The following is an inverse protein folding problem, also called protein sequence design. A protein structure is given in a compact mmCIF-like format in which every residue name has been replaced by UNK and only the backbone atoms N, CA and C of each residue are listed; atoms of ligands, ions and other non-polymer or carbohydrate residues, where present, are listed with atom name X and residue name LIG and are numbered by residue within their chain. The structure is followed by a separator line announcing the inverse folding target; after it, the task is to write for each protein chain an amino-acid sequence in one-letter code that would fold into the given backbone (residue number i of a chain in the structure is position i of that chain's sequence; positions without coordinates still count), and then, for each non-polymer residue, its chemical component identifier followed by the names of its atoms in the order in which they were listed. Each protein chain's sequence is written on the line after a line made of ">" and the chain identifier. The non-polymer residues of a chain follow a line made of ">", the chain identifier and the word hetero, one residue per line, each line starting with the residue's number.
data_IF_804907721278
#
_entry.id   IF_804907721278
#
_cell.length_a   1.000
_cell.length_b   1.000
_cell.length_c   1.000
_cell.angle_alpha   90.00
_cell.angle_beta   90.00
_cell.angle_gamma   90.00
#
_symmetry.space_group_name_H-M   'P 1'
#
loop_
_entity.id
_entity.type
_entity.pdbx_description
1 polymer ?
#
# COMPACT_ATOMS: atom_id res chain seq x y z
N UNK A 1 -2.36 19.37 19.35
CA UNK A 1 -2.56 17.87 18.41
C UNK A 1 -0.91 17.34 18.78
N UNK A 2 -0.93 16.76 19.51
CA UNK A 2 0.13 16.09 19.80
C UNK A 2 0.57 14.82 19.20
N UNK A 3 -0.95 13.97 18.39
CA UNK A 3 -0.31 12.42 17.99
C UNK A 3 -1.18 12.44 16.64
N UNK A 4 -1.59 13.74 15.86
CA UNK A 4 -2.27 13.50 15.19
C UNK A 4 -3.49 12.76 15.06
N UNK A 5 -3.91 12.50 15.76
CA UNK A 5 -5.49 12.48 15.66
C UNK A 5 -5.92 12.87 16.81
N UNK A 6 -7.74 12.91 17.04
CA UNK A 6 -8.20 13.56 18.47
C UNK A 6 -9.22 12.33 18.21
N UNK A 7 -9.53 12.69 20.00
CA UNK A 7 -10.32 11.13 20.53
C UNK A 7 -11.65 12.27 20.57
N UNK A 8 -12.79 11.24 19.95
CA UNK A 8 -14.82 11.98 19.99
C UNK A 8 -14.71 12.52 21.32
N UNK A 9 -14.21 11.79 22.92
CA UNK A 9 -14.46 11.76 24.38
C UNK A 9 -13.86 12.90 24.50
N UNK A 10 -12.62 13.97 24.06
CA UNK A 10 -11.59 14.45 24.77
C UNK A 10 -12.51 15.67 23.72
N UNK A 11 -12.76 15.92 22.78
CA UNK A 11 -13.24 16.58 21.78
C UNK A 11 -14.86 17.25 22.68
N UNK A 12 -15.43 16.34 22.83
CA UNK A 12 -17.02 16.39 23.53
C UNK A 12 -16.84 17.41 25.29
N UNK A 13 -15.86 16.89 25.62
CA UNK A 13 -15.80 17.60 26.91
C UNK A 13 -14.98 18.67 26.61
N UNK A 14 -14.08 19.17 26.07
CA UNK A 14 -13.83 20.42 25.34
C UNK A 14 -14.82 21.45 24.93
N UNK A 15 -16.21 20.74 24.18
CA UNK A 15 -16.75 21.76 23.57
C UNK A 15 -18.32 21.76 24.40
N UNK A 16 -18.59 20.98 25.45
CA UNK A 16 -19.20 20.89 26.53
C UNK A 16 -20.44 20.10 25.33
N UNK A 17 -19.79 19.32 24.61
CA UNK A 17 -21.77 18.55 23.90
C UNK A 17 -21.24 16.99 23.82
N UNK A 18 -22.27 16.64 23.43
CA UNK A 18 -22.81 15.16 23.42
C UNK A 18 -21.39 14.45 22.72
N UNK A 19 -20.79 13.17 22.99
CA UNK A 19 -20.26 12.41 21.57
C UNK A 19 -21.06 11.90 20.68
N UNK A 20 -22.37 12.22 20.98
CA UNK A 20 -23.24 11.76 19.89
C UNK A 20 -23.29 13.16 18.59
N UNK A 21 -23.44 13.92 19.26
CA UNK A 21 -23.27 15.06 18.45
C UNK A 21 -22.33 15.57 17.74
N UNK A 22 -20.66 15.43 18.01
CA UNK A 22 -19.34 15.22 17.68
C UNK A 22 -19.29 14.05 16.69
N UNK A 23 -19.71 12.69 16.91
CA UNK A 23 -19.91 11.89 15.85
C UNK A 23 -20.84 12.24 14.25
N UNK A 24 -21.68 12.73 14.71
CA UNK A 24 -22.50 13.26 13.73
C UNK A 24 -22.00 14.35 13.30
N UNK A 25 -20.62 15.80 13.32
CA UNK A 25 -20.20 16.35 13.12
C UNK A 25 -18.70 16.04 12.02
N UNK A 26 -18.11 15.39 12.80
CA UNK A 26 -17.40 14.37 12.27
C UNK A 26 -17.65 13.32 10.63
N UNK A 27 -19.06 12.79 10.93
CA UNK A 27 -19.51 12.36 10.06
C UNK A 27 -19.39 13.32 8.09
N UNK A 28 -19.93 14.78 9.09
CA UNK A 28 -20.25 15.72 7.74
C UNK A 28 -18.69 16.04 7.31
N UNK A 29 -17.32 16.33 8.12
CA UNK A 29 -16.57 16.17 7.87
C UNK A 29 -15.83 15.17 7.21
N UNK A 30 -16.22 14.18 7.13
CA UNK A 30 -15.90 12.84 6.32
C UNK A 30 -16.03 12.74 5.44
N UNK A 31 -16.97 13.43 5.18
CA UNK A 31 -18.07 13.45 3.61
C UNK A 31 -17.59 14.34 2.46
N UNK A 32 -16.97 15.68 3.38
CA UNK A 32 -16.27 16.37 2.55
C UNK A 32 -14.71 16.55 2.29
N UNK A 33 -14.17 15.14 2.73
CA UNK A 33 -12.72 15.04 2.95
C UNK A 33 -11.73 15.47 3.58
N UNK A 34 -12.12 16.31 4.93
CA UNK A 34 -11.27 16.85 5.33
C UNK A 34 -10.77 16.27 6.28
N UNK A 35 -11.37 15.19 7.50
CA UNK A 35 -10.87 14.35 7.80
C UNK A 35 -11.36 12.46 7.64
N UNK A 36 -10.24 12.18 8.16
CA UNK A 36 -11.56 10.50 8.04
C UNK A 36 -11.45 9.59 9.75
N UNK A 37 -12.22 9.15 9.94
CA UNK A 37 -12.62 8.15 10.96
C UNK A 37 -11.69 6.80 11.64
N UNK A 38 -11.92 6.80 12.67
CA UNK A 38 -11.77 5.50 13.44
C UNK A 38 -12.34 5.46 14.50
N UNK A 39 -12.28 3.89 15.18
CA UNK A 39 -13.13 4.11 15.92
C UNK A 39 -12.80 4.90 17.25
N UNK A 40 -13.88 6.03 17.60
CA UNK A 40 -13.43 6.72 18.48
C UNK A 40 -12.41 8.35 18.47
N UNK A 41 -11.79 8.11 17.45
CA UNK A 41 -11.05 9.27 17.19
C UNK A 41 -11.17 9.34 15.81
N UNK A 42 -10.51 10.82 15.15
CA UNK A 42 -11.31 11.60 13.95
C UNK A 42 -9.34 11.99 13.41
N UNK A 43 -8.62 11.62 12.22
CA UNK A 43 -7.77 12.13 11.90
C UNK A 43 -7.78 13.72 10.70
N UNK A 44 -7.11 14.88 10.79
CA UNK A 44 -7.17 15.29 9.70
C UNK A 44 -6.65 14.75 8.53
N UNK A 45 -7.17 14.72 6.72
CA UNK A 45 -6.28 14.12 6.27
C UNK A 45 -5.32 15.40 5.94
N UNK A 46 -4.09 14.47 5.67
CA UNK A 46 -2.85 15.15 5.49
C UNK A 46 -2.57 14.85 3.82
N UNK A 47 -3.07 16.29 3.28
CA UNK A 47 -3.32 16.00 1.94
C UNK A 47 -2.09 15.41 1.21
N UNK A 48 -0.74 15.66 1.54
CA UNK A 48 0.56 15.36 0.94
C UNK A 48 1.36 14.47 1.99
N UNK A 49 2.02 13.25 1.09
CA UNK A 49 3.03 12.63 2.09
C UNK A 49 4.25 12.93 1.23
N UNK A 50 5.21 12.72 2.40
CA UNK A 50 6.32 13.12 2.18
C UNK A 50 7.16 11.91 2.20
N UNK A 51 7.98 11.56 1.17
CA UNK A 51 9.02 10.67 0.76
C UNK A 51 10.09 10.49 2.25
N UNK A 52 9.57 9.13 2.55
CA UNK A 52 10.52 8.96 4.10
C UNK A 52 11.21 7.72 3.58
N UNK A 53 12.21 7.84 4.24
CA UNK A 53 13.23 6.21 3.95
C UNK A 53 12.35 5.06 4.23
N UNK A 54 12.73 4.03 3.64
CA UNK A 54 11.32 2.42 3.87
C UNK A 54 12.06 2.01 5.30
N UNK A 55 13.19 2.07 5.92
CA UNK A 55 13.39 2.05 7.20
C UNK A 55 12.49 2.85 8.23
N UNK A 56 12.08 3.96 8.44
CA UNK A 56 11.36 4.69 8.79
C UNK A 56 9.77 4.27 8.91
N UNK A 57 9.48 3.89 7.38
CA UNK A 57 7.85 3.25 7.42
C UNK A 57 8.24 2.18 7.80
N UNK A 58 8.71 1.31 7.78
CA UNK A 58 9.39 0.25 8.00
C UNK A 58 8.95 -0.51 9.46
N UNK A 59 8.60 0.65 10.74
CA UNK A 59 8.62 0.65 11.92
C UNK A 59 7.40 1.22 12.45
N UNK A 60 6.63 1.86 11.18
CA UNK A 60 5.21 2.17 11.62
C UNK A 60 4.59 1.25 11.35
N UNK A 61 3.28 0.95 12.03
CA UNK A 61 2.02 -0.16 11.59
C UNK A 61 2.87 -1.76 11.04
N UNK A 62 4.16 -1.81 11.99
CA UNK A 62 4.50 -3.14 11.90
C UNK A 62 4.08 -4.49 12.24
N UNK A 63 2.64 -4.41 12.99
CA UNK A 63 1.95 -5.61 13.66
C UNK A 63 0.72 -6.02 11.80
N UNK A 64 0.60 -4.73 11.71
CA UNK A 64 -0.52 -4.74 10.28
C UNK A 64 0.51 -5.16 9.18
N UNK A 65 1.23 -4.74 9.11
CA UNK A 65 1.62 -5.19 8.16
C UNK A 65 2.18 -6.41 8.14
N UNK A 66 2.76 -6.84 9.20
CA UNK A 66 2.87 -8.51 9.54
C UNK A 66 1.48 -9.25 9.03
N UNK A 67 0.66 -8.85 9.25
CA UNK A 67 -0.54 -9.56 9.09
C UNK A 67 -0.98 -9.55 7.66
N UNK A 68 -0.61 -8.76 7.23
CA UNK A 68 -1.08 -8.27 5.41
C UNK A 68 -0.01 -9.12 5.05
N UNK A 69 0.84 -8.99 5.25
CA UNK A 69 2.34 -10.14 4.85
C UNK A 69 1.64 -11.50 4.58
N UNK A 70 1.13 -11.91 6.07
CA UNK A 70 0.75 -13.49 5.97
C UNK A 70 -0.29 -13.65 5.02
N UNK A 71 -1.35 -13.12 4.93
CA UNK A 71 -2.26 -12.97 3.86
C UNK A 71 -2.54 -12.79 2.45
N UNK A 72 -1.56 -12.12 1.90
CA UNK A 72 -0.54 -11.84 0.88
C UNK A 72 -0.32 -13.27 0.38
N UNK A 73 0.50 -13.97 1.22
CA UNK A 73 1.52 -15.34 0.91
C UNK A 73 0.39 -16.27 0.16
N UNK A 74 -1.08 -16.18 0.97
CA UNK A 74 -1.86 -17.12 0.46
C UNK A 74 -2.25 -17.39 -1.04
N UNK A 75 -2.04 -15.96 -1.48
CA UNK A 75 -2.32 -16.04 -2.87
C UNK A 75 -1.63 -16.26 -3.71
N UNK A 76 -0.16 -16.74 -3.38
CA UNK A 76 1.25 -17.39 -4.24
C UNK A 76 -0.02 -18.96 -4.70
N UNK A 77 0.80 -19.08 -6.04
CA UNK A 77 0.41 -20.39 -6.39
C UNK A 77 2.27 -21.16 -7.02
N UNK A 78 2.00 -22.80 -6.73
CA UNK A 78 3.37 -23.20 -7.62
C UNK A 78 3.36 -22.49 -8.59
N UNK A 79 4.41 -22.60 -9.33
CA UNK A 79 5.02 -21.72 -10.83
C UNK A 79 4.45 -20.48 -10.88
N UNK A 80 3.45 -19.39 -10.00
CA UNK A 80 3.73 -17.96 -10.52
C UNK A 80 5.09 -17.33 -11.04
N UNK A 81 5.09 -16.26 -11.29
CA UNK A 81 5.71 -15.63 -12.17
C UNK A 81 5.17 -13.80 -11.40
N UNK A 82 5.90 -13.75 -10.07
CA UNK A 82 5.27 -12.56 -9.50
C UNK A 82 6.13 -11.39 -9.27
N UNK A 83 5.80 -10.19 -9.43
CA UNK A 83 6.29 -8.98 -9.42
C UNK A 83 6.24 -8.24 -7.94
N UNK A 84 7.61 -8.00 -7.37
CA UNK A 84 7.61 -7.81 -5.74
C UNK A 84 8.06 -5.90 -6.14
N UNK A 85 7.27 -4.75 -5.80
CA UNK A 85 7.54 -3.40 -5.97
C UNK A 85 8.43 -3.32 -4.52
N UNK A 86 8.75 -1.85 -4.71
CA UNK A 86 9.55 -1.42 -3.51
C UNK A 86 8.46 -1.08 -2.47
N UNK A 87 9.18 -0.75 -1.10
CA UNK A 87 8.26 -0.74 0.10
C UNK A 87 7.87 -1.48 1.06
N UNK A 88 8.21 -0.81 2.19
CA UNK A 88 8.03 -1.44 3.72
C UNK A 88 7.27 -2.99 3.71
N UNK A 89 5.59 -2.66 3.85
CA UNK A 89 4.86 -3.90 3.24
C UNK A 89 5.03 -4.93 2.16
N UNK A 90 5.71 -4.44 1.15
CA UNK A 90 6.33 -5.71 0.39
C UNK A 90 7.17 -5.70 0.41
N UNK A 91 8.20 -5.70 1.49
CA UNK A 91 9.41 -6.24 2.68
C UNK A 91 8.84 -6.79 3.38
N UNK A 92 8.19 -6.48 3.51
CA UNK A 92 6.86 -7.77 5.35
C UNK A 92 6.66 -8.92 4.37
N UNK A 93 5.86 -8.35 3.01
CA UNK A 93 5.32 -9.70 2.38
C UNK A 93 6.67 -10.78 1.79
N UNK A 94 7.63 -9.97 1.23
CA UNK A 94 9.02 -10.66 0.51
C UNK A 94 9.64 -11.80 1.96
N UNK A 95 9.97 -10.95 3.30
CA UNK A 95 9.73 -12.09 4.28
C UNK A 95 9.21 -12.84 4.98
N UNK A 96 7.90 -12.64 4.82
CA UNK A 96 6.85 -13.84 4.77
C UNK A 96 7.16 -14.80 4.01
N UNK A 97 7.27 -14.97 2.69
CA UNK A 97 6.73 -15.61 1.42
C UNK A 97 7.95 -16.62 1.63
N UNK A 98 7.04 -18.01 1.83
CA UNK A 98 7.73 -19.07 1.73
C UNK A 98 6.83 -20.01 0.30
N UNK A 99 6.88 -20.11 -0.64
CA UNK A 99 6.40 -20.65 -1.60
C UNK A 99 6.87 -21.98 -1.45
N UNK A 100 5.55 -22.88 -1.88
CA UNK A 100 5.50 -24.49 -2.28
C UNK A 100 6.33 -24.85 -3.25
N UNK A 101 5.67 -24.11 -4.47
CA UNK A 101 6.81 -24.62 -5.54
C UNK A 101 7.66 -23.58 -5.96
N UNK A 102 8.18 -23.57 -7.48
CA UNK A 102 9.31 -22.69 -7.90
C UNK A 102 8.60 -21.62 -8.21
N UNK A 103 9.12 -20.23 -8.20
CA UNK A 103 8.51 -19.10 -8.01
C UNK A 103 9.37 -18.27 -9.04
N UNK A 104 9.05 -17.29 -9.99
CA UNK A 104 9.42 -16.45 -10.52
C UNK A 104 9.69 -15.03 -9.51
N UNK A 105 10.57 -14.31 -9.49
CA UNK A 105 10.10 -12.71 -8.73
C UNK A 105 11.37 -12.35 -9.72
N UNK A 106 10.03 -10.94 -10.06
CA UNK A 106 10.74 -9.89 -10.82
C UNK A 106 10.88 -8.47 -9.69
N UNK A 107 11.56 -7.58 -9.26
CA UNK A 107 12.05 -6.74 -8.65
C UNK A 107 12.58 -5.76 -8.69
N UNK A 108 12.30 -4.39 -8.82
CA UNK A 108 13.02 -3.22 -8.76
C UNK A 108 13.89 -3.10 -7.12
N UNK A 109 13.70 -3.70 -6.00
CA UNK A 109 14.44 -3.52 -4.84
C UNK A 109 15.46 -4.82 -4.82
N UNK A 110 16.18 -3.67 -4.24
CA UNK A 110 18.00 -4.48 -3.96
C UNK A 110 17.49 -5.06 -2.74
N UNK A 111 16.78 -4.79 -1.61
CA UNK A 111 16.60 -5.58 -0.93
C UNK A 111 15.87 -6.60 -0.66
N UNK A 112 14.46 -6.19 -1.11
CA UNK A 112 13.65 -7.77 -2.17
C UNK A 112 14.72 -8.69 -2.61
N UNK A 113 15.12 -8.55 -3.91
CA UNK A 113 16.13 -9.59 -4.52
C UNK A 113 17.29 -10.11 -3.33
N UNK A 114 17.86 -9.49 -2.86
CA UNK A 114 18.62 -10.39 -1.90
C UNK A 114 18.34 -11.02 -0.65
N UNK A 115 16.74 -11.01 -0.18
CA UNK A 115 16.11 -11.42 0.28
C UNK A 115 16.02 -13.06 -0.05
N UNK A 116 15.08 -12.68 -1.39
CA UNK A 116 14.31 -13.74 -1.75
C UNK A 116 15.80 -14.62 -3.16
N UNK A 117 16.50 -14.06 -2.97
CA UNK A 117 17.90 -14.56 -3.61
C UNK A 117 18.54 -15.73 -2.73
N UNK A 118 18.36 -15.62 -1.21
CA UNK A 118 18.30 -16.76 -0.07
C UNK A 118 17.98 -18.12 -0.34
N UNK A 119 16.39 -18.38 -1.13
CA UNK A 119 15.42 -19.26 -0.94
C UNK A 119 16.07 -20.15 -2.14
N UNK A 120 15.92 -21.27 -2.37
CA UNK A 120 15.72 -22.12 -3.14
C UNK A 120 15.22 -22.47 -4.48
N UNK A 121 14.02 -21.81 -3.97
CA UNK A 121 12.66 -22.16 -4.91
C UNK A 121 12.05 -20.95 -5.41
N UNK A 122 13.31 -19.94 -5.31
CA UNK A 122 12.48 -18.29 -5.88
C UNK A 122 13.84 -18.46 -7.09
N UNK A 123 13.52 -17.94 -7.96
CA UNK A 123 14.29 -17.31 -9.07
C UNK A 123 14.19 -15.64 -9.28
N UNK A 124 15.45 -14.79 -9.15
CA UNK A 124 14.91 -13.48 -8.89
C UNK A 124 15.56 -12.65 -10.19
N UNK A 125 14.88 -12.35 -10.95
CA UNK A 125 15.27 -11.49 -11.94
C UNK A 125 15.14 -9.67 -10.72
N UNK A 126 16.30 -8.78 -11.04
CA UNK A 126 16.53 -7.70 -10.35
C UNK A 126 16.13 -6.69 -11.59
N UNK A 127 15.49 -5.58 -11.79
CA UNK A 127 15.27 -4.42 -12.88
C UNK A 127 16.69 -3.77 -12.36
N UNK A 128 17.19 -3.01 -13.44
CA UNK A 128 18.14 -2.56 -13.65
C UNK A 128 18.04 -0.48 -13.48
N UNK A 129 18.92 -0.06 -13.35
CA UNK A 129 19.00 1.47 -13.02
C UNK A 129 19.67 1.91 -11.91
N UNK A 130 19.46 3.80 -11.99
CA UNK A 130 20.10 4.16 -10.90
C UNK A 130 19.13 3.92 -9.60
N UNK A 131 20.20 3.37 -8.00
CA UNK A 131 19.35 2.93 -6.77
C UNK A 131 19.26 4.54 -6.02
N UNK A 132 18.24 4.92 -5.36
CA UNK A 132 17.53 5.78 -5.01
C UNK A 132 17.49 5.20 -3.02
N UNK A 133 18.28 5.63 -2.60
CA UNK A 133 18.70 5.45 -1.44
C UNK A 133 17.48 5.22 -0.21
N UNK A 134 16.76 6.15 -0.46
CA UNK A 134 15.24 6.10 0.55
C UNK A 134 14.60 4.93 0.19
N UNK A 135 14.23 4.32 -0.95
CA UNK A 135 13.34 3.30 -1.13
C UNK A 135 14.55 1.55 -1.13
N UNK A 136 15.98 2.16 -1.02
CA UNK A 136 16.95 0.85 -1.97
C UNK A 136 16.49 -0.01 -3.26
N UNK A 137 15.70 0.77 -4.35
CA UNK A 137 14.89 0.35 -5.21
C UNK A 137 15.67 1.29 -6.28
N UNK A 138 15.75 0.83 -7.64
CA UNK A 138 16.09 0.89 -9.07
C UNK A 138 14.41 1.68 -9.29
N UNK A 139 14.77 2.96 -10.70
CA UNK A 139 14.19 3.70 -10.97
C UNK A 139 14.63 3.90 -12.17
N UNK A 140 13.17 4.48 -13.41
CA UNK A 140 14.21 4.90 -14.49
C UNK A 140 13.75 4.19 -15.94
N UNK A 141 14.11 4.81 -16.92
CA UNK A 141 14.26 3.61 -18.45
C UNK A 141 14.53 2.94 -18.17
N UNK A 142 15.83 2.35 -17.49
CA UNK A 142 16.57 1.09 -17.72
C UNK A 142 15.43 0.37 -17.04
N UNK A 143 14.90 0.61 -15.56
CA UNK A 143 13.74 -0.57 -15.11
C UNK A 143 12.80 -0.73 -15.90
N UNK A 144 11.85 0.38 -16.21
CA UNK A 144 10.73 0.45 -17.28
C UNK A 144 10.81 -0.51 -18.74
N UNK A 145 12.58 -0.31 -18.90
CA UNK A 145 12.78 -1.23 -20.25
C UNK A 145 12.70 -2.72 -19.98
N UNK A 146 13.21 -3.27 -18.44
CA UNK A 146 13.38 -4.37 -18.35
C UNK A 146 12.74 -5.01 -18.37
N UNK A 147 10.91 -4.39 -17.97
CA UNK A 147 9.56 -5.17 -17.88
C UNK A 147 9.35 -5.73 -19.44
N UNK A 148 9.65 -5.11 -20.50
CA UNK A 148 8.70 -4.67 -21.49
C UNK A 148 9.03 -6.27 -22.43
N UNK A 149 9.81 -6.95 -21.66
CA UNK A 149 9.62 -8.75 -22.07
C UNK A 149 9.71 -9.21 -20.84
N UNK A 150 8.61 -9.23 -19.64
CA UNK A 150 8.28 -9.38 -18.31
C UNK A 150 6.56 -10.06 -18.86
N UNK A 151 6.17 -10.75 -18.76
CA UNK A 151 5.13 -11.28 -18.12
C UNK A 151 4.62 -12.43 -16.63
N UNK A 152 4.08 -11.68 -15.85
CA UNK A 152 3.78 -12.16 -14.53
C UNK A 152 2.36 -11.98 -14.48
N UNK A 153 1.81 -12.89 -13.64
CA UNK A 153 0.39 -13.51 -13.12
C UNK A 153 -0.05 -12.44 -11.78
N UNK A 154 0.90 -11.97 -11.13
CA UNK A 154 0.37 -10.82 -10.20
C UNK A 154 2.28 -9.47 -9.84
N UNK A 155 1.43 -8.23 -9.28
CA UNK A 155 1.95 -7.85 -9.09
C UNK A 155 1.72 -7.44 -7.60
N UNK A 156 2.89 -7.35 -6.76
CA UNK A 156 2.48 -6.65 -5.13
C UNK A 156 2.93 -5.42 -5.36
N UNK A 157 1.89 -4.43 -4.96
CA UNK A 157 2.76 -2.95 -4.42
C UNK A 157 1.98 -2.66 -3.51
N UNK A 158 3.16 -1.56 -2.52
CA UNK A 158 2.56 -0.60 -1.52
C UNK A 158 2.56 0.97 -1.90
N UNK A 159 1.57 1.40 -1.44
CA UNK A 159 1.29 2.63 -1.56
C UNK A 159 1.74 3.74 -0.22
N UNK A 160 1.48 5.05 -0.85
CA UNK A 160 1.71 6.31 0.63
C UNK A 160 0.30 6.81 0.57
N UNK A 161 -0.16 6.45 -0.32
CA UNK A 161 -2.24 6.95 -0.12
C UNK A 161 -2.98 6.62 -0.81
N UNK A 162 -4.48 5.99 -0.62
CA UNK A 162 -5.38 5.64 -1.04
C UNK A 162 -6.43 6.42 -1.03
N UNK A 163 -7.24 7.12 -2.05
CA UNK A 163 -8.07 8.14 -2.29
C UNK A 163 -9.44 7.90 -3.04
N UNK A 164 -10.77 7.80 -2.75
CA UNK A 164 -11.52 7.59 -4.13
C UNK A 164 -11.49 8.32 -5.28
N UNK A 165 -10.93 9.78 -5.48
CA UNK A 165 -10.78 10.28 -6.49
C UNK A 165 -9.01 10.42 -6.72
N UNK A 166 -8.35 10.05 -6.29
CA UNK A 166 -7.05 10.44 -7.20
C UNK A 166 -6.84 9.11 -7.66
N UNK A 167 -7.21 7.89 -6.81
CA UNK A 167 -7.06 6.49 -6.41
C UNK A 167 -5.66 6.50 -5.95
N UNK A 168 -4.59 4.93 -6.07
CA UNK A 168 -3.39 5.36 -5.74
C UNK A 168 -2.25 5.83 -5.66
N UNK A 169 -1.87 6.21 -5.04
CA UNK A 169 -0.91 7.49 -5.12
C UNK A 169 0.55 7.13 -4.30
N UNK A 170 1.85 7.50 -4.85
CA UNK A 170 3.43 7.11 -4.23
C UNK A 170 3.51 8.95 -3.90
N UNK A 171 4.92 8.70 -3.25
CA UNK A 171 5.80 10.17 -2.41
C UNK A 171 5.93 10.79 -4.14
N UNK A 172 6.63 9.89 -5.00
CA UNK A 172 7.15 10.42 -6.23
C UNK A 172 6.55 10.27 -7.80
N UNK A 173 6.63 11.12 -8.73
CA UNK A 173 6.43 10.85 -10.34
C UNK A 173 7.00 9.51 -10.91
N UNK A 174 8.26 9.39 -10.40
CA UNK A 174 9.61 8.27 -11.10
C UNK A 174 9.02 6.73 -10.50
N UNK A 175 8.70 6.61 -9.20
CA UNK A 175 8.06 5.48 -8.67
C UNK A 175 6.42 5.38 -9.00
N UNK A 176 5.95 6.16 -9.31
CA UNK A 176 4.21 6.19 -9.95
C UNK A 176 4.27 5.54 -11.27
N UNK A 177 5.66 5.99 -11.98
CA UNK A 177 5.59 5.64 -13.39
C UNK A 177 6.29 4.36 -13.53
N UNK A 178 7.22 3.79 -12.84
CA UNK A 178 7.88 2.34 -12.89
C UNK A 178 6.86 1.34 -12.40
N UNK A 179 5.91 2.04 -11.37
CA UNK A 179 4.95 0.83 -10.74
C UNK A 179 3.67 0.44 -11.71
N UNK A 180 2.77 1.97 -12.77
CA UNK A 180 2.13 1.91 -13.63
C UNK A 180 2.83 0.82 -14.87
N UNK A 181 4.12 1.13 -15.64
CA UNK A 181 5.15 0.33 -16.35
C UNK A 181 5.14 -1.44 -15.33
N UNK A 182 5.14 -1.92 -14.24
CA UNK A 182 5.29 -3.47 -13.46
C UNK A 182 3.40 -3.72 -13.73
N UNK A 183 2.43 -2.64 -13.26
CA UNK A 183 0.94 -2.93 -13.54
C UNK A 183 0.52 -3.67 -14.89
N UNK A 184 1.26 -2.81 -16.07
CA UNK A 184 1.44 -3.42 -17.13
C UNK A 184 1.75 -4.25 -17.51
N UNK A 185 2.70 -5.00 -16.68
CA UNK A 185 3.59 -6.04 -17.07
C UNK A 185 2.96 -7.75 -15.89
N UNK A 186 1.70 -7.36 -15.45
CA UNK A 186 1.25 -8.20 -14.65
C UNK A 186 -0.28 -8.37 -14.90
N UNK A 187 -1.17 -9.74 -14.89
CA UNK A 187 -2.24 -9.87 -15.18
C UNK A 187 -3.17 -9.63 -14.00
N UNK A 188 -2.88 -9.37 -12.91
CA UNK A 188 -3.69 -9.12 -11.60
C UNK A 188 -2.64 -7.86 -10.51
N UNK A 189 -3.09 -6.75 -10.06
CA UNK A 189 -2.62 -6.13 -9.06
C UNK A 189 -3.02 -5.93 -7.65
N UNK A 190 -2.61 -6.64 -6.69
CA UNK A 190 -2.83 -6.32 -5.34
C UNK A 190 -1.84 -5.21 -4.52
N UNK A 191 -2.91 -4.52 -3.85
CA UNK A 191 -2.10 -3.31 -3.34
C UNK A 191 -2.21 -3.82 -1.42
N UNK A 192 -0.80 -4.04 -0.84
CA UNK A 192 -0.67 -3.97 0.44
C UNK A 192 -0.31 -2.87 1.03
N UNK A 193 -1.60 -2.21 1.59
CA UNK A 193 -1.52 -1.24 2.59
C UNK A 193 -2.13 -1.19 3.81
N UNK A 194 -1.68 -0.40 5.13
CA UNK A 194 -2.78 -0.81 6.52
C UNK A 194 -3.50 0.53 5.94
N UNK A 195 -4.15 0.52 7.24
CA UNK A 195 -5.48 1.16 7.25
C UNK A 195 -4.82 3.27 7.42
N UNK A 196 -3.92 3.15 7.49
CA UNK A 196 -3.39 4.72 7.74
C UNK A 196 -3.27 5.51 6.13
N UNK A 197 -3.03 4.67 5.19
CA UNK A 197 -3.14 4.91 3.76
C UNK A 197 -4.05 5.24 2.82
N UNK A 198 -5.25 5.29 3.56
CA UNK A 198 -6.67 5.58 3.34
C UNK A 198 -7.02 6.75 3.48
N UNK A 199 -7.61 7.52 2.44
CA UNK A 199 -7.95 9.26 2.64
C UNK A 199 -7.04 10.08 2.62
N UNK A 200 -5.83 9.41 2.66
CA UNK A 200 -4.28 10.28 1.70
C UNK A 200 -3.95 10.52 0.12
N UNK A 201 -3.07 11.21 -0.01
CA UNK A 201 -2.74 11.56 -1.42
C UNK A 201 -0.91 11.91 -1.44
N UNK A 202 -0.81 11.27 -2.18
CA UNK A 202 1.07 11.46 -2.21
C UNK A 202 1.04 12.00 -3.72
N UNK A 203 2.03 12.53 -4.50
CA UNK A 203 2.21 13.46 -5.78
C UNK A 203 2.25 12.71 -6.88
N UNK A 204 2.48 11.43 -6.80
CA UNK A 204 2.55 10.55 -7.86
C UNK A 204 1.82 9.87 -7.72
N UNK A 205 0.66 9.89 -9.18
CA UNK A 205 -0.27 8.73 -9.45
C UNK A 205 0.09 7.57 -9.52
N UNK A 206 -0.05 6.44 -9.35
CA UNK A 206 -0.11 5.04 -9.63
C UNK A 206 -0.97 4.58 -10.74
N UNK A 207 -2.30 4.96 -9.86
CA UNK A 207 -3.39 4.37 -10.81
C UNK A 207 -4.42 4.53 -10.31
N UNK A 208 -5.57 4.33 -10.91
CA UNK A 208 -7.16 4.55 -10.38
C UNK A 208 -7.43 3.56 -9.80
N UNK A 209 -8.69 3.32 -8.99
CA UNK A 209 -9.02 2.44 -7.98
C UNK A 209 -9.83 0.94 -9.50
N UNK A 210 -10.35 1.48 -9.94
CA UNK A 210 -10.32 0.44 -11.15
C UNK A 210 -9.35 -0.18 -12.18
N UNK A 211 -7.82 0.38 -11.60
CA UNK A 211 -6.39 -0.97 -12.19
C UNK A 211 -6.13 -1.59 -10.87
N UNK A 212 -7.40 -1.47 -9.99
CA UNK A 212 -6.45 -2.68 -8.69
C UNK A 212 -7.93 -3.84 -8.60
N UNK A 213 -7.10 -4.85 -8.67
CA UNK A 213 -7.79 -6.60 -8.00
C UNK A 213 -8.31 -6.24 -7.02
N UNK A 214 -7.10 -6.11 -6.12
CA UNK A 214 -7.19 -6.67 -4.57
C UNK A 214 -6.41 -5.60 -3.76
N UNK A 215 -7.07 -5.35 -2.75
CA UNK A 215 -6.57 -4.36 -1.78
C UNK A 215 -6.28 -5.26 -0.04
N UNK A 216 -5.36 -6.01 0.06
CA UNK A 216 -5.33 -5.87 1.61
C UNK A 216 -5.02 -5.22 2.64
N UNK A 217 -5.77 -5.04 3.65
CA UNK A 217 -5.44 -3.97 4.73
C UNK A 217 -6.02 -4.65 5.95
N UNK A 218 -5.72 -3.66 6.86
CA UNK A 218 -5.76 -4.13 8.94
C UNK A 218 -7.42 -3.51 8.82
N UNK A 219 -8.36 -3.81 9.49
CA UNK A 219 -9.39 -3.90 10.35
C UNK A 219 -9.82 -2.34 10.37
N UNK A 220 -8.55 -1.62 10.27
CA UNK A 220 -8.45 -0.31 11.06
C UNK A 220 -9.29 0.69 9.79
N UNK A 221 -9.49 -0.04 8.72
CA UNK A 221 -10.58 1.35 7.32
C UNK A 221 -11.46 1.28 7.51
N UNK A 222 -12.05 2.59 7.09
CA UNK A 222 -13.77 3.01 7.48
C UNK A 222 -14.84 2.08 6.59
N UNK A 223 -15.79 1.92 7.26
CA UNK A 223 -16.57 0.92 6.60
C UNK A 223 -17.20 1.64 5.69
N UNK A 224 -17.42 3.00 5.64
CA UNK A 224 -17.77 4.36 4.49
C UNK A 224 -17.04 4.08 3.38
N UNK A 225 -15.51 3.43 3.14
CA UNK A 225 -14.17 3.69 2.43
C UNK A 225 -14.31 2.52 1.82
N UNK A 226 -14.51 1.46 2.70
CA UNK A 226 -14.54 0.14 2.26
C UNK A 226 -15.97 -0.11 1.38
N UNK A 227 -17.02 0.25 1.42
CA UNK A 227 -17.80 -0.28 0.69
C UNK A 227 -17.91 0.51 -0.73
N UNK A 228 -17.47 1.65 -1.11
CA UNK A 228 -17.05 2.34 -2.03
C UNK A 228 -15.46 2.24 -2.82
N UNK A 229 -15.33 1.26 -2.35
CA UNK A 229 -14.10 0.93 -2.91
C UNK A 229 -14.23 -0.57 -3.59
N UNK A 230 -15.06 -1.37 -2.60
CA UNK A 230 -15.86 -2.21 -3.53
C UNK A 230 -16.49 -2.11 -3.97
N UNK A 231 -17.56 -1.05 -4.66
CA UNK A 231 -18.75 -0.55 -5.35
C UNK A 231 -17.68 -0.33 -6.90
N UNK A 232 -16.25 0.17 -6.65
CA UNK A 232 -15.53 0.31 -7.60
C UNK A 232 -14.80 -0.81 -8.50
N UNK A 233 -15.31 -1.82 -7.70
CA UNK A 233 -14.75 -3.62 -8.03
C UNK A 233 -13.50 -4.30 -7.51
N UNK A 234 -12.95 -3.31 -6.45
CA UNK A 234 -11.71 -3.97 -6.13
C UNK A 234 -12.15 -4.73 -4.78
N UNK A 235 -11.51 -5.77 -4.84
CA UNK A 235 -11.84 -7.21 -4.28
C UNK A 235 -10.89 -6.75 -2.43
N UNK A 236 -11.87 -6.36 -1.62
CA UNK A 236 -10.92 -5.96 -0.25
C UNK A 236 -10.24 -7.20 0.52
N UNK A 237 -9.41 -7.82 1.09
CA UNK A 237 -8.95 -8.40 2.38
C UNK A 237 -8.66 -7.89 3.33
N UNK A 238 -9.78 -8.17 4.30
CA UNK A 238 -9.43 -7.31 5.55
C UNK A 238 -8.41 -8.57 6.50
N UNK A 239 -7.71 -8.11 7.28
CA UNK A 239 -6.67 -9.05 8.97
C UNK A 239 -6.60 -8.10 10.13
N UNK A 240 -6.66 -8.92 10.99
CA UNK A 240 -6.51 -8.55 12.19
C UNK A 240 -4.79 -8.88 12.78
#
# INVERSE_FOLDING_TARGET
>A
MKNGFIRVLDIAEQLGVTGATIRKDLRILESQGVLYRTHGSASPVKPHVTDISIDEKASQHAIEKQAIARAAQTLIKPDDAIILASGSTVTAFAEALSPVGMVNVVTPSLGIATLMNRRNNVKVFILGGALYNNSFSVRGEYAEAGLKNVSCSKLYIGCDGIDLASGITCATIEEARLTNAMMSAASQTVVLADSSKFGRRGFGKIGMLEDIDIIITDSGIPDTLREKIEDAGVQIIIVD
#
